data_IF_368753860548
#
_entry.id   IF_368753860548
#
_cell.length_a   1.000
_cell.length_b   1.000
_cell.length_c   1.000
_cell.angle_alpha   90.00
_cell.angle_beta   90.00
_cell.angle_gamma   90.00
#
_symmetry.space_group_name_H-M   'P 1'
#
loop_
_entity.id
_entity.type
_entity.pdbx_description
1 polymer ?
#
# COMPACT_ATOMS: atom_id res chain seq x y z
N UNK A 1 -3.50 -1.77 -4.13
CA UNK A 1 -3.08 -0.44 -4.40
C UNK A 1 -3.11 -0.16 -5.75
N UNK A 2 -3.49 1.18 -6.47
CA UNK A 2 -4.29 1.40 -7.86
C UNK A 2 -5.18 0.50 -8.17
N UNK A 3 -4.71 -0.17 -7.99
CA UNK A 3 -6.39 -1.63 -8.87
C UNK A 3 -5.66 -2.07 -9.94
N UNK A 4 -4.83 -1.24 -10.79
CA UNK A 4 -4.19 -1.69 -11.96
C UNK A 4 -4.09 -3.06 -12.66
N UNK A 5 -4.27 -4.39 -11.44
CA UNK A 5 -3.91 -5.31 -11.73
C UNK A 5 -2.25 -6.54 -11.44
N UNK A 6 -1.23 -4.95 -11.59
CA UNK A 6 -0.14 -5.56 -11.21
C UNK A 6 0.83 -4.59 -10.85
N UNK A 7 1.38 -5.66 -9.69
CA UNK A 7 1.83 -4.54 -8.61
C UNK A 7 3.99 -3.86 -9.34
N UNK A 8 3.75 -2.94 -9.14
CA UNK A 8 4.75 -1.96 -10.26
C UNK A 8 4.73 -0.61 -9.56
N UNK A 9 5.30 -0.08 -10.19
CA UNK A 9 5.65 1.37 -9.98
C UNK A 9 4.88 2.78 -10.00
N UNK A 10 3.90 2.50 -10.65
CA UNK A 10 2.16 2.84 -9.72
C UNK A 10 1.70 2.70 -8.71
N UNK A 11 1.52 1.25 -8.14
CA UNK A 11 1.38 1.29 -6.86
C UNK A 11 2.46 1.87 -5.88
N UNK A 12 3.22 1.75 -6.20
CA UNK A 12 4.96 2.26 -5.19
C UNK A 12 4.52 3.96 -5.18
N UNK A 13 3.84 4.30 -6.11
CA UNK A 13 3.73 6.02 -6.50
C UNK A 13 2.38 6.52 -5.40
N UNK A 14 1.33 5.55 -5.62
CA UNK A 14 0.27 5.50 -5.00
C UNK A 14 0.88 5.29 -3.27
N UNK A 15 1.14 4.63 -3.09
CA UNK A 15 1.51 4.77 -1.81
C UNK A 15 2.16 5.77 -1.17
N UNK A 16 3.19 5.80 -1.54
CA UNK A 16 4.10 7.31 -1.41
C UNK A 16 3.17 8.73 -1.34
N UNK A 17 2.59 8.92 -2.39
CA UNK A 17 1.15 9.81 -1.93
C UNK A 17 0.98 9.84 -0.41
N UNK A 18 0.44 8.82 0.29
CA UNK A 18 -0.03 8.54 1.41
C UNK A 18 1.12 8.48 2.55
N UNK A 19 2.42 8.44 2.00
CA UNK A 19 3.48 8.21 3.38
C UNK A 19 3.37 8.98 4.75
N UNK A 20 2.82 8.04 5.53
CA UNK A 20 2.80 9.26 7.09
C UNK A 20 1.47 8.97 7.71
N UNK A 21 0.12 8.95 6.58
CA UNK A 21 -1.02 8.95 6.88
C UNK A 21 -1.73 8.18 7.86
N UNK A 22 -2.02 8.54 8.98
CA UNK A 22 -2.43 7.67 10.01
C UNK A 22 -3.75 8.08 10.58
N UNK A 23 -4.56 7.39 11.14
CA UNK A 23 -6.21 7.16 10.96
C UNK A 23 -6.86 6.49 12.58
N UNK A 24 -7.93 6.85 12.64
CA UNK A 24 -8.14 5.96 14.36
C UNK A 24 -7.99 4.99 13.89
N UNK A 25 -8.05 3.73 14.86
CA UNK A 25 -8.02 2.17 15.15
C UNK A 25 -9.48 1.55 14.35
N UNK A 26 -9.15 1.04 13.23
CA UNK A 26 -10.34 0.75 12.96
C UNK A 26 -10.80 1.30 11.43
N UNK A 27 -10.49 2.60 11.12
CA UNK A 27 -10.12 3.13 9.66
C UNK A 27 -9.28 2.42 8.71
N UNK A 28 -9.54 2.29 7.65
CA UNK A 28 -8.48 2.15 6.20
C UNK A 28 -8.19 3.26 5.41
N UNK A 29 -7.06 3.48 5.16
CA UNK A 29 -6.38 3.86 4.58
C UNK A 29 -5.56 3.29 3.09
N UNK A 30 -5.83 3.78 1.62
CA UNK A 30 -6.06 3.24 0.66
C UNK A 30 -4.41 2.63 0.73
N UNK A 31 -3.71 3.07 1.34
CA UNK A 31 -2.24 2.53 1.15
C UNK A 31 -1.36 1.26 2.30
N UNK A 32 -2.85 1.59 3.13
CA UNK A 32 -2.62 0.86 4.49
C UNK A 32 -2.57 -0.49 4.09
N UNK A 33 -1.69 -1.30 4.15
CA UNK A 33 -1.88 -2.73 3.21
C UNK A 33 -1.44 -3.70 4.16
N UNK A 34 -1.17 -3.72 5.64
CA UNK A 34 -1.00 -4.44 6.98
C UNK A 34 -1.98 -4.41 7.73
N UNK A 35 -2.83 -2.87 7.47
CA UNK A 35 -3.95 -2.70 8.32
C UNK A 35 -3.72 -2.34 9.72
N UNK A 36 -2.49 -1.63 10.01
CA UNK A 36 -2.34 -0.96 11.16
C UNK A 36 -2.36 0.07 11.55
N UNK A 37 -3.40 1.12 10.08
CA UNK A 37 -4.45 2.13 10.81
C UNK A 37 -2.64 3.40 10.13
N UNK A 38 -1.57 3.13 9.84
CA UNK A 38 -0.21 3.90 9.95
C UNK A 38 0.34 3.17 8.35
N UNK A 39 0.31 4.80 7.39
CA UNK A 39 1.22 4.15 6.21
C UNK A 39 2.15 4.60 6.02
N UNK A 40 3.25 3.22 6.40
CA UNK A 40 4.85 3.56 6.33
C UNK A 40 5.40 2.58 5.54
N UNK A 41 6.69 2.12 6.78
CA UNK A 41 7.71 1.16 5.89
C UNK A 41 7.14 -0.29 5.60
N UNK A 42 6.44 -0.79 6.67
CA UNK A 42 5.74 -2.18 6.55
C UNK A 42 4.77 -2.35 5.66
N UNK A 43 4.04 -1.11 4.66
CA UNK A 43 3.13 -1.31 3.62
C UNK A 43 4.11 -1.14 2.79
N UNK A 44 5.09 -0.42 2.95
CA UNK A 44 6.24 -0.64 1.38
C UNK A 44 6.94 -1.73 1.19
N UNK A 45 7.25 -2.69 2.79
CA UNK A 45 7.72 -4.19 2.91
C UNK A 45 6.40 -4.89 2.20
N UNK A 46 5.00 -5.06 2.56
CA UNK A 46 3.73 -5.31 1.92
C UNK A 46 4.03 -5.55 0.22
N UNK A 47 4.32 -4.10 0.02
CA UNK A 47 4.02 -3.73 -2.23
C UNK A 47 5.02 -4.70 -2.22
N UNK A 48 6.48 -4.69 -1.14
CA UNK A 48 7.93 -5.28 -2.04
C UNK A 48 7.74 -7.07 -2.15
N UNK A 49 7.21 -7.07 -1.22
CA UNK A 49 7.02 -8.76 -0.87
C UNK A 49 6.21 -9.41 -2.37
N UNK A 50 5.20 -8.33 -3.15
CA UNK A 50 4.37 -8.59 -4.02
C UNK A 50 4.96 -8.32 -5.52
N UNK A 51 5.59 -7.56 -5.63
CA UNK A 51 6.02 -6.84 -6.84
C UNK A 51 6.43 -7.91 -7.74
N UNK A 52 5.80 -7.20 -9.06
CA UNK A 52 5.83 -8.25 -10.08
C UNK A 52 4.55 -9.01 -10.18
N UNK A 53 3.84 -9.56 -9.26
CA UNK A 53 2.25 -10.30 -9.31
C UNK A 53 1.50 -9.50 -9.85
N UNK A 54 0.85 -10.16 -10.91
CA UNK A 54 -0.38 -9.60 -11.74
C UNK A 54 -1.60 -10.69 -10.51
N UNK A 55 -2.83 -9.99 -10.62
CA UNK A 55 -3.89 -10.45 -10.64
C UNK A 55 -4.09 -12.05 -11.77
N UNK A 56 -4.95 -13.01 -10.73
CA UNK A 56 -5.40 -13.84 -11.88
C UNK A 56 -7.07 -13.82 -12.28
#
# INVERSE_FOLDING_TARGET
>A
VNLDGVVNTADLAELLMHWGDQVQPGEHLPADLNGDDLVNIIDLNSLLANWGKTAE
#
